data_IF_657667066327
#
_entry.id   IF_657667066327
#
_cell.length_a   1.000
_cell.length_b   1.000
_cell.length_c   1.000
_cell.angle_alpha   90.00
_cell.angle_beta   90.00
_cell.angle_gamma   90.00
#
_symmetry.space_group_name_H-M   'P 1'
#
loop_
_entity.id
_entity.type
_entity.pdbx_description
1 polymer ?
#
# COMPACT_ATOMS: atom_id res chain seq x y z
N UNK A 1 50.30 -23.56 -38.00
CA UNK A 1 48.87 -23.73 -37.94
C UNK A 1 48.21 -23.01 -36.68
N UNK A 2 47.54 -22.31 -36.42
CA UNK A 2 46.90 -21.39 -35.51
C UNK A 2 45.42 -21.96 -35.15
N UNK A 3 44.63 -22.12 -34.53
CA UNK A 3 43.38 -23.08 -34.34
C UNK A 3 42.44 -22.04 -34.46
N UNK A 4 41.78 -21.62 -35.52
CA UNK A 4 40.92 -20.31 -35.30
C UNK A 4 39.43 -21.08 -35.44
N UNK A 5 38.94 -22.22 -35.12
CA UNK A 5 37.87 -22.55 -34.36
C UNK A 5 37.67 -22.11 -33.22
N UNK A 6 38.53 -22.15 -32.15
CA UNK A 6 37.82 -22.05 -30.74
C UNK A 6 37.73 -20.98 -30.11
N UNK A 7 37.89 -19.58 -31.38
CA UNK A 7 37.42 -17.94 -30.90
C UNK A 7 36.44 -18.22 -30.98
N UNK A 8 35.00 -18.88 -31.97
CA UNK A 8 32.99 -18.63 -31.72
C UNK A 8 33.30 -19.10 -31.13
N UNK A 9 33.53 -20.57 -30.53
CA UNK A 9 33.12 -21.37 -29.29
C UNK A 9 33.03 -20.45 -28.28
N UNK A 10 34.28 -19.63 -27.74
CA UNK A 10 34.56 -19.34 -27.17
C UNK A 10 33.83 -17.83 -26.34
N UNK A 11 33.76 -17.36 -27.65
CA UNK A 11 32.81 -16.23 -27.84
C UNK A 11 31.18 -16.49 -27.19
N UNK A 12 31.05 -17.83 -28.19
CA UNK A 12 29.40 -18.49 -27.61
C UNK A 12 29.27 -18.93 -25.83
N UNK A 13 30.21 -18.95 -25.35
CA UNK A 13 30.32 -19.35 -24.16
C UNK A 13 30.55 -18.22 -23.23
N UNK A 14 31.15 -16.91 -23.94
CA UNK A 14 30.93 -15.93 -23.02
C UNK A 14 29.82 -15.17 -23.48
N UNK A 15 29.52 -14.97 -24.38
CA UNK A 15 27.62 -14.52 -24.45
C UNK A 15 26.60 -15.54 -23.79
N UNK A 16 26.75 -16.37 -23.63
CA UNK A 16 25.46 -17.47 -22.84
C UNK A 16 25.94 -17.51 -21.39
N UNK A 17 27.09 -17.29 -20.69
CA UNK A 17 27.18 -16.83 -19.66
C UNK A 17 27.37 -15.33 -19.13
N UNK A 18 27.41 -14.20 -19.94
CA UNK A 18 26.81 -13.39 -20.07
C UNK A 18 25.29 -12.82 -19.84
N UNK A 19 24.20 -13.41 -20.20
CA UNK A 19 22.83 -13.64 -20.63
C UNK A 19 22.63 -14.22 -19.41
N UNK A 20 23.26 -15.23 -18.48
CA UNK A 20 22.90 -15.99 -17.11
C UNK A 20 22.85 -15.13 -16.57
N UNK A 21 24.45 -14.39 -16.11
CA UNK A 21 24.71 -13.98 -14.93
C UNK A 21 23.19 -12.00 -14.94
N UNK A 22 23.11 -12.05 -15.99
CA UNK A 22 22.16 -10.56 -16.30
C UNK A 22 20.42 -10.94 -15.32
N UNK A 23 20.31 -12.42 -16.31
CA UNK A 23 18.60 -12.91 -15.83
C UNK A 23 19.02 -13.44 -14.21
N UNK A 24 19.66 -13.91 -13.90
CA UNK A 24 20.47 -13.83 -12.40
C UNK A 24 19.88 -12.49 -11.45
N UNK A 25 20.48 -11.63 -12.01
CA UNK A 25 20.80 -10.33 -11.09
C UNK A 25 19.29 -10.03 -11.49
N UNK A 26 18.87 -9.85 -12.50
CA UNK A 26 17.12 -9.27 -12.14
C UNK A 26 16.92 -10.19 -11.94
N UNK A 27 16.24 -11.08 -11.45
CA UNK A 27 15.29 -12.16 -10.47
C UNK A 27 15.94 -11.68 -8.91
N UNK A 28 17.38 -11.30 -8.79
CA UNK A 28 18.24 -11.13 -7.71
C UNK A 28 17.22 -9.58 -7.23
N UNK A 29 17.47 -8.54 -8.32
CA UNK A 29 16.75 -7.61 -8.17
C UNK A 29 15.25 -7.55 -7.95
N UNK A 30 14.17 -8.37 -8.55
CA UNK A 30 13.06 -8.68 -8.02
C UNK A 30 12.84 -9.39 -6.84
N UNK A 31 13.73 -10.52 -6.44
CA UNK A 31 13.78 -10.79 -5.07
C UNK A 31 13.43 -9.68 -4.08
N UNK A 32 14.92 -8.91 -4.61
CA UNK A 32 15.16 -7.90 -3.42
C UNK A 32 13.56 -7.26 -3.08
N UNK A 33 13.37 -6.50 -4.40
CA UNK A 33 12.45 -5.46 -4.38
C UNK A 33 11.06 -6.20 -3.29
N UNK A 34 10.73 -7.82 -3.81
CA UNK A 34 9.76 -8.44 -3.34
C UNK A 34 9.77 -8.23 -1.70
N UNK A 35 11.27 -8.68 -1.09
CA UNK A 35 11.49 -8.39 0.15
C UNK A 35 11.37 -6.85 0.95
N UNK A 36 11.90 -6.14 0.43
CA UNK A 36 11.31 -4.68 0.49
C UNK A 36 9.92 -4.12 0.96
N UNK A 37 8.98 -4.65 -0.20
CA UNK A 37 7.90 -4.58 -0.25
C UNK A 37 7.36 -5.40 0.86
N UNK A 38 7.62 -6.56 1.34
CA UNK A 38 7.49 -7.26 2.67
C UNK A 38 7.85 -6.61 3.93
N UNK A 39 9.03 -6.44 3.81
CA UNK A 39 9.68 -5.26 4.59
C UNK A 39 8.96 -4.38 5.13
N UNK A 40 8.22 -3.35 4.21
CA UNK A 40 7.68 -2.33 4.47
C UNK A 40 6.09 -2.38 4.47
N UNK A 41 5.44 -3.74 4.45
CA UNK A 41 4.28 -4.54 4.92
C UNK A 41 4.38 -3.63 6.50
N UNK A 42 5.98 -4.52 7.33
CA UNK A 42 5.77 -4.23 8.50
C UNK A 42 6.69 -2.87 9.17
N UNK A 43 6.94 -1.89 7.81
CA UNK A 43 7.18 -0.55 8.59
C UNK A 43 7.15 0.63 7.61
N UNK A 44 5.87 0.92 7.62
CA UNK A 44 5.37 1.58 6.81
C UNK A 44 5.01 3.18 7.38
N UNK A 45 6.35 3.86 6.99
CA UNK A 45 6.58 5.25 7.59
C UNK A 45 5.29 6.18 6.22
N UNK A 46 4.29 6.05 6.62
CA UNK A 46 3.60 7.31 5.29
C UNK A 46 3.76 8.56 5.60
N UNK A 47 4.89 8.54 5.60
CA UNK A 47 5.00 10.36 5.54
C UNK A 47 4.92 11.19 4.03
N UNK A 48 3.89 9.95 2.77
CA UNK A 48 3.80 10.46 1.78
C UNK A 48 1.83 9.96 1.77
N UNK A 49 0.90 11.70 2.07
CA UNK A 49 -0.19 11.86 1.96
C UNK A 49 -0.96 10.56 1.34
N UNK A 50 -0.32 10.72 -0.09
CA UNK A 50 -0.67 9.60 -1.47
C UNK A 50 -0.85 7.90 -1.00
N UNK A 51 0.15 7.75 -0.49
CA UNK A 51 0.12 6.42 0.20
C UNK A 51 -0.55 5.82 1.22
N UNK A 52 -0.96 6.86 2.01
CA UNK A 52 -2.06 6.52 2.67
C UNK A 52 -3.21 7.11 2.10
N UNK A 53 -3.71 7.90 1.28
CA UNK A 53 -5.01 7.77 0.34
C UNK A 53 -4.53 6.52 -0.48
N UNK A 54 -3.96 6.21 -0.90
CA UNK A 54 -4.12 4.51 -1.64
C UNK A 54 -4.35 3.35 -0.50
N UNK A 55 -3.89 3.28 0.34
CA UNK A 55 -3.99 2.27 1.36
C UNK A 55 -5.57 2.37 1.86
N UNK A 56 -6.11 3.19 2.14
CA UNK A 56 -7.30 3.65 2.70
C UNK A 56 -8.28 2.93 1.73
N UNK A 57 -8.27 3.73 0.35
CA UNK A 57 -9.14 3.12 -1.29
C UNK A 57 -9.05 1.61 -1.05
N UNK A 58 -7.78 0.97 -0.47
CA UNK A 58 -7.83 0.01 -1.04
C UNK A 58 -8.27 -1.26 -0.04
N UNK A 59 -8.26 -0.23 1.21
CA UNK A 59 -9.01 -1.50 2.53
C UNK A 59 -10.41 -0.93 2.44
N UNK A 60 -11.17 0.30 2.17
CA UNK A 60 -12.63 0.46 2.03
C UNK A 60 -13.25 -0.49 0.65
N UNK A 61 -12.76 -0.77 -0.68
CA UNK A 61 -12.79 -0.69 -1.57
C UNK A 61 -13.18 -2.41 -1.67
N UNK A 62 -12.68 -3.02 -1.06
CA UNK A 62 -12.44 -4.67 -0.40
C UNK A 62 -13.68 -5.24 0.50
N UNK A 63 -14.29 -3.93 0.78
CA UNK A 63 -15.47 -4.27 2.09
C UNK A 63 -16.59 -3.96 1.94
N UNK A 64 -17.90 -4.95 2.46
CA UNK A 64 -19.54 -4.17 2.10
C UNK A 64 -19.44 -3.20 2.74
N UNK A 65 -20.59 -2.45 2.95
CA UNK A 65 -21.01 -1.38 3.34
C UNK A 65 -21.21 -1.61 4.83
N UNK A 66 -22.03 -2.61 5.53
CA UNK A 66 -22.23 -2.74 6.61
C UNK A 66 -20.68 -3.34 7.62
N UNK A 67 -19.75 -3.33 6.63
CA UNK A 67 -18.35 -3.91 7.76
C UNK A 67 -17.68 -2.41 7.87
N UNK A 68 -17.92 -0.98 7.66
CA UNK A 68 -17.46 0.01 7.29
C UNK A 68 -18.35 0.75 8.18
N UNK A 69 -17.59 1.37 9.70
CA UNK A 69 -18.35 2.26 10.55
C UNK A 69 -17.71 3.29 9.74
N UNK A 70 -18.16 5.02 9.92
CA UNK A 70 -17.25 6.15 9.26
C UNK A 70 -18.14 7.35 10.56
N UNK A 71 -17.22 8.01 11.51
CA UNK A 71 -17.25 9.25 11.95
C UNK A 71 -16.81 10.51 11.59
N UNK A 72 -16.55 11.44 11.80
CA UNK A 72 -16.35 12.68 10.98
C UNK A 72 -14.49 12.67 11.20
N UNK A 73 -13.76 12.33 11.87
CA UNK A 73 -12.21 11.87 12.16
C UNK A 73 -11.96 10.21 12.42
N UNK A 74 -12.70 9.85 11.44
CA UNK A 74 -12.67 8.25 12.18
C UNK A 74 -13.28 7.17 11.38
N UNK A 75 -12.21 6.54 11.01
CA UNK A 75 -13.19 5.50 9.65
C UNK A 75 -12.49 4.03 10.67
N UNK A 76 -13.57 3.08 10.84
CA UNK A 76 -13.62 1.80 11.07
C UNK A 76 -14.07 0.98 10.32
N UNK A 77 -12.84 0.05 9.64
CA UNK A 77 -13.42 -1.37 9.11
C UNK A 77 -13.33 -2.72 9.74
N UNK A 78 -14.57 -3.40 9.46
CA UNK A 78 -14.46 -4.73 10.04
C UNK A 78 -14.29 -5.62 8.93
N UNK A 79 -12.90 -6.47 9.59
CA UNK A 79 -12.27 -7.35 8.59
C UNK A 79 -13.17 -9.13 8.76
N UNK A 80 -13.34 -9.55 10.00
CA UNK A 80 -13.37 -10.84 9.96
C UNK A 80 -14.40 -10.40 11.55
N UNK A 81 -14.37 -12.31 12.10
CA UNK A 81 -15.06 -12.03 13.26
C UNK A 81 -15.06 -10.30 14.58
N UNK A 82 -13.85 -10.75 14.74
CA UNK A 82 -13.70 -9.63 15.74
C UNK A 82 -12.13 -9.06 15.56
N UNK A 83 -11.33 -8.56 14.22
CA UNK A 83 -10.51 -8.03 13.55
C UNK A 83 -11.79 -6.87 12.87
N UNK A 84 -10.42 -6.09 13.36
CA UNK A 84 -10.98 -4.40 12.78
C UNK A 84 -9.50 -3.13 12.53
N UNK A 85 -9.94 -2.47 11.75
CA UNK A 85 -8.86 -1.98 11.18
C UNK A 85 -9.52 -0.26 11.71
N UNK A 86 -9.01 0.41 12.36
CA UNK A 86 -9.57 2.28 13.21
C UNK A 86 -8.10 3.20 12.49
N UNK A 87 -8.72 3.66 10.89
CA UNK A 87 -7.94 4.91 10.98
C UNK A 87 -8.61 6.30 11.82
N UNK A 88 -7.76 7.14 12.05
CA UNK A 88 -7.97 8.20 13.03
C UNK A 88 -7.34 9.15 12.97
N UNK A 89 -7.57 10.40 13.13
CA UNK A 89 -6.63 11.57 13.50
C UNK A 89 -6.78 11.75 14.62
N UNK A 90 -5.29 11.80 15.69
CA UNK A 90 -4.62 12.63 16.80
C UNK A 90 -3.93 13.76 16.86
N UNK A 91 -4.07 14.76 17.03
CA UNK A 91 -3.72 16.01 16.95
C UNK A 91 -3.52 16.00 15.57
N UNK A 92 -1.72 16.44 14.90
CA UNK A 92 -1.52 16.12 13.74
C UNK A 92 -1.18 15.25 12.75
N UNK A 93 -1.55 14.33 13.86
CA UNK A 93 -1.23 13.20 13.08
C UNK A 93 -2.29 12.43 12.54
N UNK A 94 -2.12 11.01 11.41
CA UNK A 94 -2.94 10.21 11.08
C UNK A 94 -2.31 8.84 12.00
N UNK A 95 -3.11 7.86 12.83
CA UNK A 95 -2.81 6.60 13.18
C UNK A 95 -3.71 5.70 12.56
N UNK A 96 -3.09 4.28 12.26
CA UNK A 96 -3.63 3.36 12.48
C UNK A 96 -3.39 1.78 13.19
N UNK A 97 -4.82 1.44 13.59
CA UNK A 97 -5.01 0.91 14.69
C UNK A 97 -5.78 -0.69 14.05
N UNK A 98 -4.70 -1.77 14.58
CA UNK A 98 -5.22 -3.08 14.23
C UNK A 98 -5.34 -4.19 15.67
N UNK A 99 -7.08 -4.27 15.50
CA UNK A 99 -7.30 -4.74 16.75
C UNK A 99 -6.97 -4.34 18.55
N UNK A 100 -6.72 -3.10 18.40
CA UNK A 100 -6.56 -2.63 19.76
C UNK A 100 -4.92 -2.15 19.36
N UNK A 101 -4.34 -2.32 18.69
CA UNK A 101 -2.46 -2.82 18.56
C UNK A 101 -2.35 -1.33 17.54
N UNK A 102 -2.19 0.04 18.28
CA UNK A 102 -1.62 1.16 17.44
C UNK A 102 -0.77 0.97 17.02
N UNK A 103 -0.52 1.43 15.44
CA UNK A 103 1.41 0.91 14.65
C UNK A 103 1.86 2.01 14.68
N UNK A 104 2.88 2.63 15.08
CA UNK A 104 3.59 4.04 14.59
C UNK A 104 2.99 4.98 13.60
N UNK A 105 2.88 6.02 13.87
CA UNK A 105 2.43 6.97 13.38
C UNK A 105 2.04 6.79 11.81
N UNK A 106 1.13 6.77 11.17
CA UNK A 106 0.78 6.80 9.51
C UNK A 106 1.36 8.15 8.82
N UNK A 107 0.73 9.00 9.21
CA UNK A 107 0.88 9.95 8.41
C UNK A 107 0.99 11.87 9.56
N UNK A 108 1.90 12.71 9.39
CA UNK A 108 2.41 13.25 10.79
C UNK A 108 1.41 14.97 9.74
N UNK A 109 1.96 16.02 10.29
CA UNK A 109 1.27 17.46 9.73
C UNK A 109 -0.36 17.21 8.93
N UNK A 110 -0.99 16.72 9.06
CA UNK A 110 -2.29 16.93 9.03
C UNK A 110 -3.08 17.69 9.31
N UNK A 111 -3.60 18.67 8.75
CA UNK A 111 -4.35 19.78 9.25
C UNK A 111 -5.86 19.48 9.71
N UNK A 112 -6.54 18.25 8.37
CA UNK A 112 -7.61 17.96 8.23
C UNK A 112 -7.81 16.68 8.07
N UNK A 113 -8.96 15.98 8.94
CA UNK A 113 -8.99 14.74 8.26
C UNK A 113 -10.70 14.36 8.29
N UNK A 114 -11.50 14.42 7.61
CA UNK A 114 -12.99 14.55 7.35
C UNK A 114 -13.12 12.90 6.89
N UNK A 115 -13.91 12.74 7.60
CA UNK A 115 -14.41 11.08 6.71
C UNK A 115 -16.26 11.36 7.01
N UNK A 116 -17.04 10.71 5.84
CA UNK A 116 -18.20 10.85 5.76
C UNK A 116 -19.09 9.46 4.69
N UNK A 117 -19.82 8.90 5.29
CA UNK A 117 -20.55 7.72 4.95
C UNK A 117 -21.81 8.29 4.39
N UNK A 118 -22.35 8.44 3.14
CA UNK A 118 -23.59 8.29 2.57
C UNK A 118 -24.35 6.92 1.56
N UNK A 119 -25.32 6.30 2.37
CA UNK A 119 -25.74 5.25 1.05
C UNK A 119 -24.40 4.44 1.15
N UNK A 120 -24.24 3.84 -0.07
CA UNK A 120 -23.14 3.39 -0.70
C UNK A 120 -21.72 3.82 -0.81
N UNK A 121 -21.62 5.13 -0.36
CA UNK A 121 -20.58 6.06 -0.57
C UNK A 121 -19.82 6.17 -0.01
N UNK A 122 -18.37 6.52 0.54
CA UNK A 122 -17.25 6.81 1.13
C UNK A 122 -17.26 8.12 1.00
N UNK A 123 -16.87 8.93 1.04
CA UNK A 123 -16.33 10.52 1.02
C UNK A 123 -15.17 10.84 2.39
N UNK A 124 -13.74 10.74 1.94
CA UNK A 124 -13.18 11.53 3.05
C UNK A 124 -12.00 12.36 2.61
N UNK A 125 -11.48 13.44 3.68
CA UNK A 125 -10.34 14.17 2.66
C UNK A 125 -10.13 14.45 3.99
N UNK A 126 -8.15 14.33 3.39
CA UNK A 126 -7.29 14.52 3.87
C UNK A 126 -6.49 15.79 3.71
N UNK A 127 -5.87 16.45 4.53
CA UNK A 127 -5.62 18.29 4.32
C UNK A 127 -3.84 17.83 4.96
N UNK A 128 -2.82 18.19 4.41
CA UNK A 128 -1.26 18.19 4.89
C UNK A 128 -0.80 19.86 4.40
N UNK A 129 -0.19 20.59 5.57
CA UNK A 129 0.24 21.80 5.59
C UNK A 129 1.04 22.39 4.52
N UNK A 130 1.91 20.95 3.82
CA UNK A 130 2.72 21.31 2.81
C UNK A 130 2.48 20.73 1.72
N UNK A 131 2.11 19.41 2.10
CA UNK A 131 1.38 18.47 0.47
C UNK A 131 0.20 18.90 0.14
N UNK A 132 -0.81 19.53 0.33
CA UNK A 132 -1.99 19.99 -0.20
C UNK A 132 -2.73 18.91 0.32
N UNK A 133 -3.83 19.05 -0.42
CA UNK A 133 -5.41 18.37 -0.12
C UNK A 133 -5.68 17.19 -1.03
N UNK A 134 -6.18 15.60 -0.47
CA UNK A 134 -6.85 14.30 -1.29
C UNK A 134 -8.26 14.12 -0.90
N UNK A 135 -9.11 14.56 -1.59
CA UNK A 135 -10.42 14.59 -1.86
C UNK A 135 -11.36 13.19 -2.53
N UNK A 136 -11.40 12.10 -1.75
CA UNK A 136 -12.02 10.55 -2.31
C UNK A 136 -13.21 10.27 -2.33
N UNK A 137 -14.01 9.89 -2.87
CA UNK A 137 -15.48 9.60 -2.96
C UNK A 137 -15.07 8.16 -3.81
N UNK A 138 -15.49 6.78 -2.94
CA UNK A 138 -15.24 5.72 -2.93
C UNK A 138 -16.80 5.12 -3.03
N UNK A 139 -17.08 4.06 -3.54
CA UNK A 139 -18.34 3.03 -3.86
C UNK A 139 -17.93 1.74 -3.30
N UNK A 140 -18.45 1.76 -2.28
CA UNK A 140 -19.09 0.42 -1.57
C UNK A 140 -19.76 -1.00 -2.26
N UNK A 141 -19.27 -2.01 -1.97
CA UNK A 141 -19.59 -3.14 -2.86
C UNK A 141 -20.99 -3.26 -2.07
N UNK A 142 -22.12 -3.47 -2.81
CA UNK A 142 -23.59 -3.81 -1.82
C UNK A 142 -23.02 -5.51 -1.77
N UNK A 143 -23.40 -5.54 0.22
CA UNK A 143 -23.54 -6.70 0.54
C UNK A 143 -24.74 -7.69 -0.35
N UNK A 144 -24.21 -8.73 -1.01
CA UNK A 144 -24.94 -9.77 -1.98
C UNK A 144 -25.61 -10.62 -1.05
N UNK A 145 -26.99 -9.76 -0.71
CA UNK A 145 -28.21 -10.90 0.32
C UNK A 145 -27.76 -12.62 -0.43
N UNK A 146 -27.51 -13.35 0.38
CA UNK A 146 -27.43 -14.77 0.13
C UNK A 146 -28.34 -15.17 0.54
#
# INVERSE_FOLDING_TARGET
>A
MKKRGNTLIELLIYLSLASFIVVISFDLLIWVKKLDFKRKENTIKYNELLNLSFYMEKEIEKRQEENILITDNLIKIKKEEDQYIKIFKNKDKIFIDFNGKRTDTAATDITEFKANKKDNLVYYKLKNSSKGEIIRCLKLKKGEVY
#
